data_IF_240588202869
#
_entry.id   IF_240588202869
#
_cell.length_a   1.000
_cell.length_b   1.000
_cell.length_c   1.000
_cell.angle_alpha   90.00
_cell.angle_beta   90.00
_cell.angle_gamma   90.00
#
_symmetry.space_group_name_H-M   'P 1'
#
loop_
_entity.id
_entity.type
_entity.pdbx_description
1 polymer ?
#
# COMPACT_ATOMS: atom_id res chain seq x y z
N UNK A 1 4.47 -21.55 -18.82
CA UNK A 1 5.81 -22.77 -18.16
C UNK A 1 5.62 -23.32 -16.77
N UNK A 2 5.12 -22.70 -15.86
CA UNK A 2 5.01 -23.24 -14.31
C UNK A 2 3.94 -24.23 -14.47
N UNK A 3 2.82 -23.85 -15.05
CA UNK A 3 2.02 -25.35 -14.95
C UNK A 3 2.21 -26.53 -16.13
N UNK A 4 3.43 -26.44 -16.63
CA UNK A 4 4.09 -27.58 -17.50
C UNK A 4 4.82 -28.50 -16.17
N UNK A 5 5.39 -27.54 -15.44
CA UNK A 5 6.36 -28.06 -14.70
C UNK A 5 5.91 -28.12 -12.98
N UNK A 6 4.86 -27.80 -13.07
CA UNK A 6 4.50 -27.54 -11.68
C UNK A 6 4.22 -28.09 -10.37
N UNK A 7 4.50 -29.90 -11.37
CA UNK A 7 4.76 -31.10 -10.34
C UNK A 7 6.00 -31.61 -9.91
N UNK A 8 7.19 -30.96 -10.79
CA UNK A 8 8.26 -31.28 -10.53
C UNK A 8 9.03 -30.42 -9.21
N UNK A 9 10.11 -30.80 -8.86
CA UNK A 9 11.10 -30.12 -8.03
C UNK A 9 11.65 -28.60 -8.69
N UNK A 10 11.43 -27.86 -7.42
CA UNK A 10 12.18 -26.66 -7.55
C UNK A 10 10.73 -26.09 -8.33
N UNK A 11 9.54 -26.08 -8.67
CA UNK A 11 8.84 -25.39 -9.57
C UNK A 11 8.08 -23.65 -9.08
N UNK A 12 8.53 -23.83 -7.81
CA UNK A 12 8.27 -22.71 -6.91
C UNK A 12 9.08 -21.58 -7.49
N UNK A 13 9.97 -21.28 -8.08
CA UNK A 13 11.05 -20.86 -8.69
C UNK A 13 10.34 -20.13 -9.69
N UNK A 14 8.86 -20.43 -10.60
CA UNK A 14 8.71 -19.30 -12.05
C UNK A 14 7.37 -18.89 -11.01
N UNK A 15 6.72 -19.19 -9.44
CA UNK A 15 6.23 -18.07 -9.06
C UNK A 15 6.87 -16.94 -8.16
N UNK A 16 8.17 -17.14 -7.91
CA UNK A 16 9.38 -16.03 -7.40
C UNK A 16 9.38 -14.74 -8.76
N UNK A 17 9.50 -15.94 -10.18
CA UNK A 17 9.88 -15.07 -11.30
C UNK A 17 8.96 -14.19 -11.47
N UNK A 18 7.35 -14.36 -11.55
CA UNK A 18 6.21 -14.13 -11.41
C UNK A 18 5.96 -12.59 -10.58
N UNK A 19 6.25 -13.13 -9.33
CA UNK A 19 6.74 -11.98 -8.34
C UNK A 19 7.23 -11.02 -8.81
N UNK A 20 8.09 -10.98 -8.97
CA UNK A 20 9.87 -10.38 -9.49
C UNK A 20 8.96 -9.38 -10.88
N UNK A 21 8.37 -10.09 -11.68
CA UNK A 21 7.78 -9.37 -13.15
C UNK A 21 6.12 -8.42 -12.32
N UNK A 22 5.50 -8.88 -11.44
CA UNK A 22 4.69 -7.91 -10.89
C UNK A 22 5.27 -6.74 -10.36
N UNK A 23 6.21 -6.84 -9.03
CA UNK A 23 6.75 -5.94 -8.58
C UNK A 23 7.46 -4.99 -9.99
N UNK A 24 7.63 -5.31 -10.77
CA UNK A 24 8.35 -4.51 -12.07
C UNK A 24 7.01 -3.76 -12.89
N UNK A 25 6.15 -4.73 -12.93
CA UNK A 25 4.88 -4.00 -13.70
C UNK A 25 3.86 -2.99 -12.55
N UNK A 26 4.19 -3.00 -11.39
CA UNK A 26 3.52 -1.86 -10.80
C UNK A 26 4.45 -0.51 -11.19
N UNK A 27 5.77 -0.81 -11.11
CA UNK A 27 6.54 0.50 -11.50
C UNK A 27 5.99 1.09 -12.95
N UNK A 28 5.07 0.02 -14.09
CA UNK A 28 5.07 0.99 -15.21
C UNK A 28 3.36 0.49 -15.46
N UNK A 29 2.29 0.23 -14.63
CA UNK A 29 1.22 0.13 -14.25
C UNK A 29 0.43 -0.29 -13.59
N UNK A 30 -0.74 0.06 -12.58
CA UNK A 30 -0.37 -0.59 -11.05
C UNK A 30 -1.94 -1.48 -11.95
N UNK A 31 -2.27 -0.96 -12.85
CA UNK A 31 -3.75 -2.05 -13.53
C UNK A 31 -3.21 -3.50 -13.97
N UNK A 32 -1.81 -3.49 -14.02
CA UNK A 32 -0.61 -5.14 -14.01
C UNK A 32 -0.95 -5.62 -12.85
N UNK A 33 -1.72 -5.15 -11.90
CA UNK A 33 -2.03 -6.23 -10.92
C UNK A 33 -3.28 -6.84 -10.82
N UNK A 34 -4.17 -6.93 -11.72
CA UNK A 34 -5.11 -7.07 -11.96
C UNK A 34 -4.97 -8.89 -13.06
N UNK A 35 -4.13 -9.37 -13.30
CA UNK A 35 -3.84 -10.36 -13.79
C UNK A 35 -3.21 -11.63 -12.77
N UNK A 36 -3.03 -10.83 -11.34
CA UNK A 36 -2.82 -11.84 -10.44
C UNK A 36 -4.34 -12.42 -10.27
N UNK A 37 -5.52 -12.26 -10.29
CA UNK A 37 -6.71 -13.62 -10.19
C UNK A 37 -6.78 -14.62 -11.13
N UNK A 38 -6.18 -14.26 -12.43
CA UNK A 38 -6.06 -15.41 -13.64
C UNK A 38 -4.85 -16.03 -12.97
N UNK A 39 -4.09 -15.83 -12.74
CA UNK A 39 -2.36 -16.47 -12.13
C UNK A 39 -2.69 -17.52 -10.65
N UNK A 40 -3.55 -16.71 -9.81
CA UNK A 40 -4.36 -17.63 -8.59
C UNK A 40 -5.37 -18.88 -9.16
N UNK A 41 -6.15 -18.26 -9.96
CA UNK A 41 -7.12 -19.55 -10.83
C UNK A 41 -6.36 -20.65 -11.82
N UNK A 42 -5.62 -20.69 -11.91
CA UNK A 42 -4.42 -21.32 -13.04
C UNK A 42 -3.57 -22.21 -11.94
N UNK A 43 -3.33 -21.62 -10.38
CA UNK A 43 -2.62 -21.93 -9.53
C UNK A 43 -3.47 -23.37 -9.10
N UNK A 44 -5.08 -22.46 -8.72
CA UNK A 44 -5.68 -23.20 -7.69
C UNK A 44 -6.36 -24.87 -8.93
N UNK A 45 -6.54 -24.31 -10.01
CA UNK A 45 -6.89 -25.78 -10.71
C UNK A 45 -5.93 -26.66 -11.07
N UNK A 46 -4.60 -26.34 -10.90
CA UNK A 46 -3.53 -27.00 -11.35
C UNK A 46 -3.00 -27.88 -10.09
N UNK A 47 -3.12 -27.37 -8.98
CA UNK A 47 -2.84 -27.62 -7.49
C UNK A 47 -3.92 -28.59 -6.70
N UNK A 48 -5.23 -28.13 -6.96
CA UNK A 48 -6.67 -29.00 -6.38
C UNK A 48 -6.76 -30.35 -6.90
N UNK A 49 -7.00 -31.36 -6.99
CA UNK A 49 -7.41 -32.19 -7.48
C UNK A 49 -9.14 -32.31 -6.91
N UNK A 50 -10.07 -32.01 -8.29
CA UNK A 50 -11.58 -31.75 -7.89
C UNK A 50 -11.84 -30.40 -8.32
N UNK A 51 -11.39 -30.20 -8.79
CA UNK A 51 -11.74 -28.21 -8.24
C UNK A 51 -13.30 -28.22 -8.56
N UNK A 52 -14.03 -27.76 -7.87
CA UNK A 52 -14.95 -27.38 -7.73
C UNK A 52 -15.88 -25.60 -8.20
N UNK A 53 -16.86 -25.24 -8.13
CA UNK A 53 -17.16 -23.99 -8.40
C UNK A 53 -17.40 -23.18 -7.15
N UNK A 54 -17.08 -23.59 -5.80
CA UNK A 54 -17.14 -23.15 -4.43
C UNK A 54 -15.74 -22.67 -4.08
N UNK A 55 -14.77 -23.77 -4.56
CA UNK A 55 -13.31 -23.57 -4.49
C UNK A 55 -13.01 -22.78 -5.60
N UNK A 56 -13.37 -22.60 -6.88
CA UNK A 56 -12.53 -21.53 -7.80
C UNK A 56 -13.30 -20.21 -7.17
N UNK A 57 -14.47 -19.72 -6.71
CA UNK A 57 -15.03 -18.66 -6.18
C UNK A 57 -14.33 -18.25 -4.61
N UNK A 58 -13.91 -18.92 -4.04
CA UNK A 58 -13.05 -18.91 -2.67
C UNK A 58 -11.42 -18.70 -3.29
N UNK A 59 -11.04 -18.84 -4.43
CA UNK A 59 -9.72 -18.51 -5.26
C UNK A 59 -9.99 -17.51 -5.44
N UNK A 60 -10.90 -17.18 -6.13
CA UNK A 60 -11.46 -15.85 -6.55
C UNK A 60 -11.49 -14.93 -5.75
N UNK A 61 -12.11 -15.13 -4.44
CA UNK A 61 -12.04 -14.31 -3.59
C UNK A 61 -10.95 -13.60 -3.14
N UNK A 62 -10.13 -14.98 -2.80
CA UNK A 62 -8.30 -14.78 -1.91
C UNK A 62 -7.88 -14.44 -3.12
N UNK A 63 -7.59 -14.21 -4.09
CA UNK A 63 -7.03 -13.57 -5.65
C UNK A 63 -7.43 -11.61 -5.25
N UNK A 64 -8.56 -11.39 -4.96
CA UNK A 64 -8.79 -10.08 -4.83
C UNK A 64 -8.35 -9.51 -3.46
N UNK A 65 -8.12 -10.28 -2.40
CA UNK A 65 -7.37 -9.85 -1.20
C UNK A 65 -5.89 -9.92 -1.42
N UNK A 66 -5.22 -10.39 -2.56
CA UNK A 66 -4.29 -10.70 -2.52
C UNK A 66 -3.87 -9.19 -3.29
N UNK A 67 -4.86 -9.11 -4.52
CA UNK A 67 -4.54 -7.65 -4.87
C UNK A 67 -4.58 -6.72 -3.94
N UNK A 68 -5.66 -6.63 -3.43
CA UNK A 68 -5.68 -5.40 -2.42
C UNK A 68 -4.44 -5.24 -1.04
N UNK A 69 -3.92 -6.51 -0.63
CA UNK A 69 -2.70 -6.55 0.03
C UNK A 69 -1.70 -5.49 -0.81
N UNK A 70 -1.60 -6.21 -1.86
CA UNK A 70 -0.54 -5.19 -2.62
C UNK A 70 -0.97 -4.19 -2.97
N UNK A 71 -1.75 -3.81 -3.40
CA UNK A 71 -2.64 -2.30 -3.60
C UNK A 71 -2.82 -1.37 -2.43
N UNK A 72 -2.90 -1.78 -2.01
CA UNK A 72 -3.58 -0.74 -0.46
C UNK A 72 -2.40 -0.85 0.46
N UNK A 73 -1.64 -2.36 0.82
CA UNK A 73 -1.09 -3.00 1.97
C UNK A 73 0.20 -2.46 1.46
N UNK A 74 1.39 -2.99 0.68
CA UNK A 74 2.52 -3.17 -0.05
C UNK A 74 2.90 -1.27 -0.17
N UNK A 75 2.57 -1.14 -1.66
CA UNK A 75 2.32 -0.06 -2.44
C UNK A 75 2.77 0.99 -0.96
N UNK A 76 1.70 1.71 -0.71
CA UNK A 76 1.57 2.79 0.25
C UNK A 76 1.88 2.61 1.58
N UNK A 77 1.91 1.01 2.21
CA UNK A 77 2.61 0.99 3.09
C UNK A 77 4.07 0.94 3.70
N UNK A 78 4.70 0.37 2.95
CA UNK A 78 6.48 0.77 2.96
C UNK A 78 6.72 2.42 2.58
N UNK A 79 6.04 3.11 1.55
CA UNK A 79 5.94 4.72 1.96
C UNK A 79 5.86 5.31 2.81
N UNK A 80 4.84 4.49 3.66
CA UNK A 80 4.12 5.36 5.03
C UNK A 80 5.52 4.97 6.56
N UNK A 81 5.88 3.46 6.19
CA UNK A 81 6.74 3.85 7.26
C UNK A 81 7.69 3.94 7.01
N UNK A 82 8.40 4.51 5.93
CA UNK A 82 9.44 4.83 5.27
C UNK A 82 9.38 6.52 5.86
N UNK A 83 8.28 7.27 5.75
CA UNK A 83 7.82 8.52 6.14
C UNK A 83 8.61 8.44 7.66
N UNK A 84 7.74 7.80 8.15
CA UNK A 84 7.68 7.95 9.79
C UNK A 84 9.26 7.50 10.22
N UNK A 85 9.90 7.05 9.22
CA UNK A 85 11.16 6.72 10.03
C UNK A 85 12.22 8.05 9.15
N UNK A 86 12.15 8.60 8.30
CA UNK A 86 12.62 9.87 8.13
C UNK A 86 12.16 10.69 8.85
N UNK A 87 11.02 10.97 9.18
CA UNK A 87 10.35 12.54 10.32
C UNK A 87 11.48 11.74 11.54
N UNK A 88 11.65 10.55 12.14
CA UNK A 88 12.33 10.28 13.69
C UNK A 88 13.54 10.52 13.23
N UNK A 89 14.17 10.67 12.11
CA UNK A 89 16.18 10.69 11.82
C UNK A 89 16.10 11.95 11.64
N UNK A 90 15.09 12.50 10.78
CA UNK A 90 15.66 14.26 10.28
C UNK A 90 15.25 15.18 11.11
N UNK A 91 13.74 14.99 11.66
CA UNK A 91 13.10 15.73 12.60
C UNK A 91 13.76 15.99 13.88
N UNK A 92 14.01 14.45 14.60
CA UNK A 92 14.26 14.38 15.75
C UNK A 92 15.32 14.04 16.25
N UNK A 93 16.40 13.28 15.12
CA UNK A 93 17.40 13.00 15.69
C UNK A 93 18.76 13.94 14.58
N UNK A 94 17.92 14.88 13.99
CA UNK A 94 18.48 15.71 13.52
C UNK A 94 19.31 15.39 12.32
N UNK A 95 19.34 14.18 11.84
CA UNK A 95 20.16 13.70 10.55
C UNK A 95 20.22 14.35 9.25
N UNK A 96 20.64 14.37 8.28
CA UNK A 96 20.52 14.93 6.93
C UNK A 96 19.48 14.05 6.36
N UNK A 97 18.57 14.41 5.15
CA UNK A 97 17.88 14.35 4.52
C UNK A 97 18.00 12.96 4.02
N UNK A 98 17.23 11.86 3.73
CA UNK A 98 16.95 10.97 2.98
C UNK A 98 17.81 9.58 4.39
N UNK A 99 18.03 9.72 5.63
CA UNK A 99 18.86 8.93 6.10
C UNK A 99 17.87 8.08 6.72
N UNK A 100 16.93 8.44 7.21
CA UNK A 100 15.86 7.33 7.77
C UNK A 100 15.38 6.23 6.67
N UNK A 101 14.99 7.25 5.40
CA UNK A 101 15.12 6.03 4.39
C UNK A 101 15.51 4.64 4.39
N UNK A 102 16.94 5.52 3.81
CA UNK A 102 18.39 4.25 3.81
C UNK A 102 18.36 3.30 5.27
N UNK A 103 17.70 3.77 6.27
CA UNK A 103 18.09 2.60 7.01
C UNK A 103 16.60 2.51 7.28
N UNK A 104 15.79 2.62 7.06
CA UNK A 104 14.36 1.72 7.15
C UNK A 104 14.18 0.21 6.34
N UNK A 105 15.27 1.09 4.67
CA UNK A 105 15.28 -0.19 3.43
C UNK A 105 16.46 -1.06 3.81
N UNK A 106 17.55 -0.86 4.41
CA UNK A 106 18.46 -1.28 5.10
C UNK A 106 17.88 -2.78 6.05
N UNK A 107 17.05 -2.10 7.43
CA UNK A 107 16.30 -2.75 8.10
C UNK A 107 15.59 -3.80 7.23
N UNK A 108 14.36 -3.06 6.50
CA UNK A 108 13.60 -4.29 5.83
C UNK A 108 14.24 -5.69 5.12
N UNK A 109 14.89 -5.12 4.35
CA UNK A 109 16.14 -5.91 3.48
C UNK A 109 16.68 -6.95 4.70
N UNK A 110 17.02 -6.57 5.45
CA UNK A 110 17.39 -7.55 6.94
C UNK A 110 16.34 -8.28 7.39
N UNK A 111 15.02 -7.70 7.53
CA UNK A 111 14.07 -8.70 8.13
C UNK A 111 13.78 -9.61 7.32
N UNK A 112 13.45 -8.99 6.08
CA UNK A 112 13.04 -10.38 5.02
C UNK A 112 13.66 -11.58 4.59
N UNK A 113 15.25 -10.80 5.05
CA UNK A 113 16.30 -12.02 4.72
C UNK A 113 16.48 -12.63 5.69
N UNK A 114 16.10 -12.22 6.92
CA UNK A 114 15.80 -13.07 8.05
C UNK A 114 14.89 -14.25 8.32
N UNK A 115 13.50 -13.50 7.62
CA UNK A 115 12.50 -14.10 7.66
C UNK A 115 13.25 -15.91 6.43
N UNK A 116 13.41 -15.45 5.64
CA UNK A 116 13.79 -16.47 4.54
C UNK A 116 14.74 -17.41 5.12
N UNK A 117 15.80 -16.92 5.43
CA UNK A 117 16.64 -17.89 6.74
C UNK A 117 15.98 -18.64 7.45
N UNK A 118 15.36 -18.12 8.27
CA UNK A 118 14.39 -18.75 9.63
C UNK A 118 13.60 -20.13 8.82
N UNK A 119 12.71 -19.70 8.01
CA UNK A 119 11.98 -20.48 7.64
C UNK A 119 12.33 -21.66 6.36
N UNK A 120 14.01 -21.02 5.89
CA UNK A 120 14.00 -22.50 5.04
C UNK A 120 14.65 -23.28 5.77
N UNK A 121 15.76 -22.97 7.11
CA UNK A 121 16.07 -23.85 7.88
C UNK A 121 15.27 -24.41 9.22
N UNK A 122 13.96 -23.97 9.06
CA UNK A 122 12.99 -24.71 10.28
C UNK A 122 13.25 -25.08 11.58
N UNK A 123 14.45 -24.12 12.17
CA UNK A 123 14.99 -24.58 13.44
C UNK A 123 13.91 -24.49 14.45
N UNK A 124 13.63 -23.05 14.57
CA UNK A 124 13.05 -22.65 15.50
C UNK A 124 11.67 -22.03 15.36
N UNK A 125 10.13 -22.61 15.57
CA UNK A 125 9.12 -22.11 14.84
C UNK A 125 8.63 -20.57 15.45
N UNK A 126 9.30 -20.16 16.82
CA UNK A 126 8.83 -18.77 17.20
C UNK A 126 9.97 -17.93 16.60
N UNK A 127 11.32 -17.84 16.33
CA UNK A 127 12.16 -17.46 15.44
C UNK A 127 11.09 -17.15 14.00
N UNK A 128 10.72 -18.00 13.28
CA UNK A 128 10.22 -17.82 12.26
C UNK A 128 9.00 -16.85 12.15
N UNK A 129 8.12 -17.53 12.86
CA UNK A 129 6.91 -16.40 13.42
C UNK A 129 7.07 -14.91 13.49
N UNK A 130 8.30 -14.70 14.63
CA UNK A 130 8.41 -13.35 14.82
C UNK A 130 9.15 -12.74 13.24
N UNK A 131 9.93 -13.31 12.72
CA UNK A 131 10.70 -12.94 11.60
C UNK A 131 9.92 -12.53 10.47
N UNK A 132 8.79 -13.45 10.39
CA UNK A 132 7.68 -13.19 9.18
C UNK A 132 6.55 -11.59 10.08
N UNK A 133 6.60 -11.73 11.12
CA UNK A 133 5.64 -10.78 11.65
C UNK A 133 6.29 -9.27 11.91
N UNK A 134 7.51 -9.51 12.04
CA UNK A 134 8.23 -8.30 11.86
C UNK A 134 8.20 -7.93 10.62
N UNK A 135 8.67 -8.46 9.49
CA UNK A 135 8.56 -8.16 7.71
C UNK A 135 6.90 -7.77 7.42
N UNK A 136 5.74 -8.30 7.84
CA UNK A 136 4.73 -7.92 7.65
C UNK A 136 4.46 -6.23 8.58
N UNK A 137 5.06 -6.27 9.76
CA UNK A 137 4.92 -4.80 10.46
C UNK A 137 5.77 -3.83 9.36
N UNK A 138 7.06 -3.94 8.76
CA UNK A 138 7.53 -3.22 8.64
C UNK A 138 7.25 -2.96 7.05
N UNK A 139 6.70 -3.74 6.08
CA UNK A 139 5.97 -3.29 4.94
C UNK A 139 4.94 -2.52 5.26
N UNK A 140 4.62 -2.17 6.27
CA UNK A 140 3.39 -1.31 6.70
C UNK A 140 1.61 -1.78 6.20
N UNK A 141 1.65 -3.20 6.09
CA UNK A 141 0.62 -3.88 5.41
C UNK A 141 -0.48 -3.33 6.52
N UNK A 142 -0.16 -3.40 7.85
CA UNK A 142 -1.27 -3.50 8.53
C UNK A 142 -1.75 -1.88 8.69
N UNK A 143 -0.94 -1.15 8.46
CA UNK A 143 -1.46 0.09 9.00
C UNK A 143 -1.85 1.09 7.78
N UNK A 144 -2.87 0.50 8.08
CA UNK A 144 -4.13 1.51 6.96
C UNK A 144 -4.77 2.88 7.77
N UNK A 145 -5.10 3.64 6.96
CA UNK A 145 -5.39 4.90 6.90
C UNK A 145 -4.80 5.44 7.73
N UNK A 146 -4.87 6.89 8.10
CA UNK A 146 -3.98 8.44 8.42
C UNK A 146 -4.17 8.68 9.96
N UNK A 147 -2.85 9.25 10.65
CA UNK A 147 -2.52 9.45 11.64
C UNK A 147 -2.93 8.36 12.84
N UNK A 148 -2.98 8.90 14.10
CA UNK A 148 -3.29 7.89 15.18
C UNK A 148 -3.99 6.30 14.86
N UNK A 149 -5.21 6.69 13.93
CA UNK A 149 -5.76 5.28 13.74
C UNK A 149 -5.18 4.32 12.95
N UNK A 150 -4.55 4.72 11.74
CA UNK A 150 -3.61 3.73 11.38
C UNK A 150 -2.61 2.97 12.47
N UNK A 151 -1.63 3.78 13.14
CA UNK A 151 -0.79 3.12 14.45
C UNK A 151 -1.88 1.98 15.07
N UNK A 152 -2.99 2.43 15.23
CA UNK A 152 -4.10 1.46 16.12
C UNK A 152 -4.69 0.21 15.86
N UNK A 153 -4.94 0.39 14.51
CA UNK A 153 -5.46 -0.49 13.29
C UNK A 153 -4.64 -1.61 13.22
N UNK A 154 -3.08 -0.87 12.75
CA UNK A 154 -1.67 -1.80 12.93
C UNK A 154 -1.84 -2.70 13.88
N UNK A 155 -1.44 -2.44 14.93
CA UNK A 155 -1.29 -2.83 16.28
C UNK A 155 -2.19 -3.98 16.57
N UNK A 156 -3.67 -3.47 16.52
CA UNK A 156 -4.57 -5.07 16.45
C UNK A 156 -4.49 -5.93 15.46
N UNK A 157 -4.18 -5.52 14.05
CA UNK A 157 -4.08 -6.52 13.37
C UNK A 157 -2.66 -7.19 13.20
N UNK A 158 -1.34 -6.78 13.89
CA UNK A 158 -0.43 -7.48 14.48
C UNK A 158 -0.55 -8.34 15.33
N UNK A 159 -1.30 -7.91 16.24
CA UNK A 159 -1.77 -8.73 17.49
C UNK A 159 -2.72 -9.74 17.60
N UNK A 160 -3.64 -9.99 16.26
CA UNK A 160 -4.50 -11.16 15.48
C UNK A 160 -3.53 -11.94 14.81
N UNK A 161 -2.45 -11.25 13.96
CA UNK A 161 -1.46 -12.08 13.15
C UNK A 161 -0.66 -13.02 14.25
N UNK A 162 -0.15 -12.15 15.25
CA UNK A 162 0.34 -13.18 16.26
C UNK A 162 -0.18 -14.19 16.77
N UNK A 163 -1.49 -14.17 17.32
CA UNK A 163 -2.66 -14.60 18.00
C UNK A 163 -2.51 -16.06 17.34
N UNK A 164 -2.67 -15.78 15.87
CA UNK A 164 -2.96 -16.61 14.81
C UNK A 164 -1.48 -17.63 14.44
N UNK A 165 -0.21 -17.07 14.64
CA UNK A 165 0.88 -17.67 14.40
C UNK A 165 1.59 -18.38 15.27
N UNK A 166 1.11 -17.90 16.85
CA UNK A 166 1.79 -18.45 17.67
C UNK A 166 0.56 -19.67 18.79
N UNK A 167 -0.66 -19.41 17.97
CA UNK A 167 -1.88 -20.50 18.31
C UNK A 167 -1.33 -21.66 18.63
N UNK A 168 -0.99 -22.68 19.72
CA UNK A 168 -0.60 -24.19 19.91
C UNK A 168 -1.37 -25.23 19.55
N UNK A 169 -2.89 -24.53 19.80
CA UNK A 169 -3.77 -25.61 19.30
C UNK A 169 -4.54 -25.38 18.26
N UNK A 170 -4.22 -24.78 17.33
CA UNK A 170 -4.43 -24.81 15.72
C UNK A 170 -4.16 -26.32 15.42
N UNK A 171 -5.00 -26.31 14.78
CA UNK A 171 -5.15 -27.64 13.27
C UNK A 171 -4.22 -27.82 12.48
N UNK A 172 -3.59 -28.62 12.11
CA UNK A 172 -2.44 -28.50 10.78
C UNK A 172 -2.70 -28.09 9.38
N UNK A 173 -3.93 -28.59 9.15
CA UNK A 173 -4.45 -28.17 8.28
C UNK A 173 -4.56 -26.36 7.91
N UNK A 174 -4.75 -25.78 9.33
CA UNK A 174 -5.00 -24.21 8.82
C UNK A 174 -3.65 -23.59 9.31
N UNK A 175 -2.56 -24.28 10.04
CA UNK A 175 -1.23 -23.74 10.34
C UNK A 175 -0.16 -23.24 9.24
N UNK A 176 -0.18 -22.03 8.96
CA UNK A 176 0.63 -21.90 7.92
C UNK A 176 2.31 -22.72 8.15
N UNK A 177 2.38 -23.06 6.69
CA UNK A 177 3.85 -23.85 7.00
C UNK A 177 4.79 -22.90 6.39
N UNK A 178 6.26 -23.85 6.74
CA UNK A 178 7.29 -22.99 6.94
C UNK A 178 7.52 -22.88 5.07
N UNK A 179 7.21 -23.61 4.74
CA UNK A 179 7.35 -23.81 2.83
C UNK A 179 6.32 -22.63 2.85
N UNK A 180 5.41 -22.56 2.81
CA UNK A 180 4.33 -21.29 2.56
C UNK A 180 4.96 -19.90 3.29
N UNK A 181 5.30 -19.64 4.15
CA UNK A 181 6.01 -18.69 4.71
C UNK A 181 7.48 -18.41 3.81
N UNK A 182 8.42 -19.05 3.82
CA UNK A 182 9.53 -18.96 2.82
C UNK A 182 9.16 -18.10 1.43
N UNK A 183 7.91 -19.17 0.65
CA UNK A 183 7.81 -18.40 -0.57
C UNK A 183 7.14 -17.27 -0.42
N UNK A 184 6.35 -17.27 0.34
CA UNK A 184 5.82 -15.97 0.20
C UNK A 184 6.70 -14.68 0.75
N UNK A 185 7.76 -14.61 1.71
CA UNK A 185 8.76 -13.70 2.04
C UNK A 185 10.03 -13.97 0.86
N UNK A 186 10.10 -14.81 0.35
CA UNK A 186 10.60 -14.83 -1.62
C UNK A 186 9.36 -13.88 -2.25
N UNK A 187 8.32 -14.43 -2.70
CA UNK A 187 7.79 -13.68 -3.62
C UNK A 187 8.06 -11.88 -3.07
N UNK A 188 8.12 -11.68 -1.43
CA UNK A 188 7.71 -10.43 -1.18
C UNK A 188 8.89 -9.90 -1.65
N UNK A 189 9.97 -10.39 -1.04
CA UNK A 189 11.87 -9.77 -1.63
C UNK A 189 11.45 -9.74 -3.12
N UNK A 190 10.71 -10.15 -3.61
CA UNK A 190 11.14 -10.84 -5.84
C UNK A 190 10.22 -9.32 -5.72
N UNK A 191 8.74 -9.00 -5.56
CA UNK A 191 8.60 -7.77 -5.24
C UNK A 191 8.80 -6.78 -5.09
N UNK A 192 9.35 -6.39 -4.10
CA UNK A 192 10.27 -5.52 -3.72
C UNK A 192 11.44 -5.25 -3.81
N UNK A 193 12.11 -5.99 -4.97
CA UNK A 193 13.18 -5.61 -5.83
C UNK A 193 12.74 -5.20 -6.87
N UNK A 194 11.31 -5.44 -7.77
CA UNK A 194 10.72 -5.60 -8.96
C UNK A 194 10.61 -4.03 -8.36
N UNK A 195 9.59 -3.50 -7.71
CA UNK A 195 9.20 -2.22 -7.31
C UNK A 195 10.29 -1.16 -6.70
N UNK A 196 11.22 -1.80 -6.37
CA UNK A 196 12.54 -0.59 -6.32
C UNK A 196 12.98 0.28 -7.42
N UNK A 197 12.42 -0.27 -8.85
CA UNK A 197 12.69 0.57 -9.98
C UNK A 197 12.25 2.03 -9.73
N UNK A 198 11.18 2.41 -8.65
CA UNK A 198 10.54 3.67 -8.36
C UNK A 198 11.56 4.38 -7.95
N UNK A 199 12.72 4.12 -7.50
CA UNK A 199 14.38 4.73 -6.97
C UNK A 199 14.45 5.44 -8.00
N UNK A 200 14.29 4.79 -9.19
CA UNK A 200 14.79 5.74 -10.27
C UNK A 200 14.17 6.99 -11.04
N UNK A 201 12.61 7.09 -10.78
CA UNK A 201 12.34 8.24 -10.63
C UNK A 201 12.38 9.06 -9.88
N UNK A 202 12.71 8.93 -8.35
CA UNK A 202 13.07 10.16 -7.71
C UNK A 202 14.38 10.15 -7.73
N UNK A 203 15.66 9.47 -8.37
CA UNK A 203 16.73 10.38 -8.54
C UNK A 203 16.86 10.65 -10.21
N UNK A 204 15.68 10.66 -10.99
CA UNK A 204 15.59 11.52 -11.63
C UNK A 204 14.96 12.90 -11.75
N UNK A 205 13.83 12.90 -11.00
CA UNK A 205 13.54 14.14 -10.21
C UNK A 205 14.58 15.20 -9.87
N UNK A 206 15.17 14.82 -8.77
CA UNK A 206 16.72 15.58 -7.97
C UNK A 206 17.01 15.84 -9.16
N UNK A 207 17.66 14.97 -10.54
CA UNK A 207 18.19 16.11 -11.52
C UNK A 207 17.04 17.11 -12.25
N UNK A 208 16.48 18.16 -12.10
CA UNK A 208 15.31 18.53 -12.20
C UNK A 208 15.23 18.75 -14.10
N UNK A 209 14.43 17.33 -14.61
CA UNK A 209 14.52 17.26 -15.97
C UNK A 209 13.08 17.92 -16.22
N UNK A 210 13.37 18.43 -17.45
CA UNK A 210 12.36 19.10 -17.90
C UNK A 210 10.54 18.73 -18.28
N UNK A 211 10.69 17.58 -17.96
CA UNK A 211 9.07 17.46 -17.61
C UNK A 211 9.22 16.07 -16.23
N UNK A 212 9.18 16.96 -15.34
CA UNK A 212 8.92 16.05 -14.18
C UNK A 212 7.51 15.97 -12.83
N UNK A 213 6.98 15.26 -13.24
CA UNK A 213 5.68 15.29 -13.02
C UNK A 213 5.31 15.36 -11.14
N UNK A 214 4.91 16.34 -10.61
CA UNK A 214 4.79 16.08 -9.21
C UNK A 214 6.18 15.86 -8.50
N UNK A 215 7.43 16.30 -9.26
CA UNK A 215 8.67 16.36 -8.50
C UNK A 215 8.85 15.78 -7.04
N UNK A 216 8.79 14.36 -7.57
CA UNK A 216 8.86 13.12 -6.50
C UNK A 216 10.02 12.76 -6.00
N UNK A 217 10.99 14.07 -5.47
CA UNK A 217 12.53 14.24 -5.16
C UNK A 217 12.39 13.17 -3.50
N UNK A 218 11.60 13.10 -3.19
CA UNK A 218 12.01 12.48 -1.71
C UNK A 218 10.25 11.45 -1.60
N UNK A 219 10.83 10.87 -0.33
CA UNK A 219 9.62 9.61 0.10
C UNK A 219 7.97 10.05 0.56
N UNK A 220 8.17 11.52 0.56
CA UNK A 220 6.80 12.23 1.07
C UNK A 220 5.98 12.93 -0.17
N UNK A 221 7.12 12.91 -1.35
CA UNK A 221 6.30 13.94 -3.04
C UNK A 221 6.10 12.22 -3.43
N UNK A 222 7.15 10.82 -3.35
CA UNK A 222 6.81 10.13 -3.73
C UNK A 222 5.90 9.23 -3.37
N UNK A 223 5.18 9.68 -2.28
CA UNK A 223 3.88 8.90 -1.77
C UNK A 223 2.40 9.65 -2.32
N UNK A 224 2.51 10.98 -2.68
CA UNK A 224 1.48 11.99 -3.41
C UNK A 224 1.41 12.02 -4.55
N UNK A 225 2.54 11.32 -5.50
CA UNK A 225 2.97 10.45 -6.53
C UNK A 225 2.17 9.30 -6.99
N UNK A 226 2.37 8.42 -5.96
CA UNK A 226 1.73 6.73 -6.12
C UNK A 226 0.77 7.09 -5.96
N UNK A 227 0.08 7.48 -4.78
CA UNK A 227 -1.10 7.90 -4.42
C UNK A 227 -2.09 8.68 -5.39
N UNK A 228 -1.92 9.43 -6.16
CA UNK A 228 -2.07 9.89 -7.71
C UNK A 228 -3.18 11.05 -7.16
N UNK A 229 -2.35 11.97 -5.93
CA UNK A 229 -3.30 12.67 -4.97
C UNK A 229 -3.47 13.82 -5.95
N UNK A 230 -2.99 14.41 -6.97
CA UNK A 230 -3.21 15.30 -7.81
C UNK A 230 -4.73 14.98 -8.63
N UNK A 231 -5.04 14.04 -9.29
CA UNK A 231 -6.12 13.61 -9.95
C UNK A 231 -7.75 13.39 -8.46
N UNK A 232 -7.10 13.76 -7.36
CA UNK A 232 -8.24 13.76 -6.37
C UNK A 232 -8.92 12.10 -6.10
N UNK A 233 -9.52 12.03 -5.05
CA UNK A 233 -9.96 11.12 -4.93
C UNK A 233 -11.91 10.96 -4.82
N UNK A 234 -12.26 10.07 -5.78
CA UNK A 234 -13.76 9.63 -5.89
C UNK A 234 -14.09 8.37 -5.35
N UNK A 235 -14.76 8.49 -4.33
CA UNK A 235 -15.15 7.50 -3.79
C UNK A 235 -15.85 6.95 -4.32
N UNK A 236 -15.91 5.07 -4.58
CA UNK A 236 -16.45 4.41 -5.31
C UNK A 236 -17.96 3.58 -4.54
N UNK A 237 -18.26 3.80 -3.06
CA UNK A 237 -19.64 2.94 -3.21
C UNK A 237 -20.73 3.89 -2.73
N UNK A 238 -20.27 5.24 -1.75
CA UNK A 238 -21.15 6.25 -1.13
C UNK A 238 -19.98 7.65 -1.33
N UNK A 239 -20.39 8.54 -1.79
CA UNK A 239 -19.85 9.68 -1.79
C UNK A 239 -20.97 10.58 -2.74
N UNK A 240 -21.02 12.07 -2.78
CA UNK A 240 -21.60 13.08 -2.92
C UNK A 240 -22.58 12.79 -4.10
N UNK A 241 -23.58 12.93 -4.30
CA UNK A 241 -24.63 13.31 -5.53
C UNK A 241 -24.05 13.97 -6.58
N UNK A 242 -24.31 14.16 -8.00
CA UNK A 242 -24.07 14.73 -8.88
C UNK A 242 -24.94 16.39 -9.01
N UNK A 243 -26.10 16.56 -7.69
CA UNK A 243 -26.41 18.00 -7.51
C UNK A 243 -26.09 18.06 -5.88
N UNK A 244 -24.90 17.54 -5.24
CA UNK A 244 -24.93 18.05 -4.26
C UNK A 244 -23.78 19.09 -3.63
N UNK A 245 -24.36 20.16 -3.11
CA UNK A 245 -23.47 21.36 -2.46
C UNK A 245 -22.92 20.91 -1.23
N UNK A 246 -21.66 20.89 -1.14
CA UNK A 246 -20.73 21.55 0.33
C UNK A 246 -21.73 21.87 1.57
N UNK A 247 -21.09 20.77 2.57
CA UNK A 247 -22.26 21.68 3.80
C UNK A 247 -21.40 22.50 4.28
N UNK A 248 -22.68 23.48 4.71
CA UNK A 248 -22.41 25.02 5.53
C UNK A 248 -22.09 24.91 6.68
N UNK A 249 -21.55 25.19 7.69
CA UNK A 249 -21.82 25.38 9.13
C UNK A 249 -21.49 27.21 8.94
N UNK A 250 -21.89 27.39 10.59
CA UNK A 250 -21.57 29.13 10.67
C UNK A 250 -20.80 28.99 11.87
N UNK A 251 -19.85 29.96 11.80
CA UNK A 251 -18.83 30.11 12.18
C UNK A 251 -18.90 31.87 12.12
N UNK A 252 -18.92 32.47 13.55
CA UNK A 252 -19.31 34.19 13.52
C UNK A 252 -19.59 34.72 12.43
N UNK A 253 -20.82 34.30 12.25
CA UNK A 253 -21.77 34.88 11.43
C UNK A 253 -21.17 34.58 9.86
N UNK A 254 -20.33 34.00 9.83
CA UNK A 254 -20.28 33.41 8.25
C UNK A 254 -20.55 31.72 7.79
N UNK A 255 -20.48 31.71 6.56
CA UNK A 255 -21.30 30.14 6.28
C UNK A 255 -19.93 29.74 5.72
N UNK A 256 -19.27 28.76 6.14
CA UNK A 256 -17.88 28.11 6.33
C UNK A 256 -18.32 26.53 5.65
N UNK A 257 -17.97 26.29 4.43
CA UNK A 257 -17.63 25.04 4.19
C UNK A 257 -17.18 23.83 5.45
N UNK A 258 -17.99 22.81 5.66
CA UNK A 258 -17.81 22.02 6.54
C UNK A 258 -16.64 21.20 6.29
N UNK A 259 -15.73 21.28 6.64
CA UNK A 259 -14.68 20.36 6.45
C UNK A 259 -14.66 18.98 7.53
N UNK A 260 -14.30 18.07 6.44
CA UNK A 260 -14.29 16.61 6.87
C UNK A 260 -12.92 15.74 7.69
N UNK A 261 -11.99 16.78 7.07
CA UNK A 261 -10.75 16.06 6.99
C UNK A 261 -10.01 16.80 6.41
N UNK A 262 -8.62 17.36 7.17
CA UNK A 262 -7.51 17.53 6.69
C UNK A 262 -6.06 16.94 6.36
N UNK A 263 -5.63 16.29 5.47
CA UNK A 263 -4.37 15.91 5.44
C UNK A 263 -2.67 16.52 5.68
N UNK A 264 -2.19 16.28 5.96
CA UNK A 264 -0.77 16.45 6.26
C UNK A 264 0.19 16.20 5.35
N UNK A 265 0.84 17.19 4.98
CA UNK A 265 1.91 17.57 3.94
C UNK A 265 3.28 17.69 4.93
N UNK A 266 3.96 17.00 4.55
CA UNK A 266 5.57 17.54 4.84
C UNK A 266 6.43 17.86 3.49
N UNK A 267 6.95 18.98 3.56
CA UNK A 267 7.81 19.46 2.99
C UNK A 267 9.28 20.20 3.41
N UNK A 268 10.54 20.06 2.44
CA UNK A 268 11.73 20.37 2.65
C UNK A 268 11.79 21.51 3.01
N UNK A 269 12.21 22.46 4.56
CA UNK A 269 12.63 23.52 5.03
C UNK A 269 14.14 24.05 4.55
N UNK A 270 13.84 24.98 3.51
CA UNK A 270 15.03 25.50 2.75
C UNK A 270 15.84 26.13 4.06
N UNK A 271 16.84 26.39 3.56
CA UNK A 271 18.13 26.23 4.88
C UNK A 271 18.06 27.94 4.75
N UNK A 272 17.97 29.03 5.95
CA UNK A 272 18.55 30.21 6.21
C UNK A 272 20.05 30.61 5.81
N UNK A 273 20.65 29.70 6.85
CA UNK A 273 21.90 29.11 6.90
C UNK A 273 22.86 28.07 6.48
N UNK A 274 23.86 27.87 6.22
CA UNK A 274 24.68 26.90 5.80
C UNK A 274 25.13 25.56 7.17
N UNK A 275 24.82 26.43 8.31
CA UNK A 275 24.86 25.17 9.54
C UNK A 275 23.25 24.66 9.86
N UNK A 276 22.25 25.41 9.11
CA UNK A 276 21.02 25.21 9.83
C UNK A 276 20.88 23.13 9.60
N UNK A 277 20.36 22.89 10.06
CA UNK A 277 20.15 21.04 10.08
C UNK A 277 18.76 21.22 9.35
N UNK A 278 19.01 20.17 8.76
CA UNK A 278 17.86 19.43 7.72
C UNK A 278 16.49 19.43 8.58
N UNK A 279 15.53 19.72 8.21
CA UNK A 279 14.22 19.47 8.67
C UNK A 279 13.04 19.59 7.97
N UNK A 280 11.65 18.60 8.11
CA UNK A 280 10.10 19.17 7.63
C UNK A 280 9.51 19.69 8.35
N UNK A 281 8.96 20.38 7.62
CA UNK A 281 7.86 21.29 8.32
C UNK A 281 6.22 20.65 8.03
N UNK A 282 5.46 20.63 8.76
CA UNK A 282 4.21 20.04 8.35
C UNK A 282 3.15 21.44 8.13
N UNK A 283 2.80 20.93 6.61
CA UNK A 283 1.42 22.07 6.13
C UNK A 283 0.80 21.62 5.81
N UNK A 284 -0.72 21.86 6.08
CA UNK A 284 -1.55 21.56 5.88
C UNK A 284 -2.25 21.22 4.11
N UNK A 285 -2.34 20.11 4.26
CA UNK A 285 -2.62 19.18 2.96
C UNK A 285 -4.01 19.33 2.38
N UNK A 286 -4.77 18.66 1.45
CA UNK A 286 -5.79 18.68 0.74
C UNK A 286 -6.84 18.68 2.23
N UNK A 287 -7.57 19.51 2.03
CA UNK A 287 -9.07 19.38 2.88
C UNK A 287 -10.11 18.85 1.83
N UNK A 288 -10.65 17.69 2.95
CA UNK A 288 -11.71 16.88 2.21
C UNK A 288 -13.15 17.55 2.63
N UNK A 289 -13.96 18.26 2.02
CA UNK A 289 -15.32 18.81 2.34
C UNK A 289 -16.61 17.61 2.35
N UNK A 290 -17.29 18.16 3.62
CA UNK A 290 -18.77 17.10 3.72
C UNK A 290 -19.59 17.73 3.32
N UNK A 291 -20.19 16.74 2.24
CA UNK A 291 -21.07 17.19 1.14
C UNK A 291 -22.76 16.74 1.82
N UNK A 292 -23.78 17.53 1.33
CA UNK A 292 -24.93 17.81 2.05
C UNK A 292 -25.88 16.68 1.88
N UNK A 293 -25.69 15.99 0.32
CA UNK A 293 -26.53 14.91 -0.23
C UNK A 293 -25.46 13.86 -0.68
N UNK A 294 -25.10 12.57 -0.05
CA UNK A 294 -24.56 11.54 -0.98
C UNK A 294 -25.63 10.33 -1.28
N UNK A 295 -25.12 9.54 -2.66
CA UNK A 295 -25.41 8.81 -2.57
C UNK A 295 -24.87 7.39 -3.28
N UNK A 296 -25.17 5.82 -3.25
CA UNK A 296 -24.35 4.90 -3.73
C UNK A 296 -23.90 4.88 -4.96
N UNK A 297 -22.76 4.40 -5.54
CA UNK A 297 -21.94 4.72 -6.70
C UNK A 297 -22.01 5.89 -7.22
N UNK A 298 -21.22 7.03 -6.93
CA UNK A 298 -20.94 8.11 -7.21
C UNK A 298 -20.24 8.35 -8.32
N UNK A 299 -19.77 7.34 -8.78
CA UNK A 299 -18.83 6.95 -10.04
C UNK A 299 -19.65 7.44 -11.08
N UNK A 300 -21.11 6.75 -11.11
CA UNK A 300 -22.09 6.71 -12.18
C UNK A 300 -22.05 7.96 -13.08
N UNK A 301 -21.70 9.14 -12.65
CA UNK A 301 -22.22 10.32 -13.29
C UNK A 301 -20.78 11.04 -13.62
N UNK A 302 -20.66 12.12 -14.51
CA UNK A 302 -19.71 12.95 -14.92
C UNK A 302 -19.80 14.32 -14.11
N UNK A 303 -18.71 14.67 -13.42
CA UNK A 303 -18.83 15.74 -12.72
C UNK A 303 -19.19 17.53 -13.80
N UNK A 304 -18.29 16.92 -14.42
CA UNK A 304 -18.28 18.21 -16.20
C UNK A 304 -19.23 17.99 -16.51
N UNK A 305 -20.41 17.38 -17.01
CA UNK A 305 -21.93 17.28 -17.24
C UNK A 305 -22.90 17.28 -15.88
N UNK A 306 -22.78 18.01 -15.25
CA UNK A 306 -23.71 17.96 -14.32
C UNK A 306 -24.98 19.12 -14.00
N UNK A 307 -24.78 20.21 -15.15
CA UNK A 307 -26.04 21.12 -16.06
C UNK A 307 -26.53 20.09 -16.73
N UNK A 308 -26.19 19.21 -17.57
CA UNK A 308 -26.95 18.88 -18.45
C UNK A 308 -27.65 17.60 -18.27
N UNK A 309 -27.71 16.92 -16.95
CA UNK A 309 -28.20 15.88 -16.20
C UNK A 309 -29.29 16.56 -15.17
N UNK A 310 -29.26 17.70 -14.85
CA UNK A 310 -30.36 18.86 -14.45
C UNK A 310 -31.19 19.07 -15.44
N UNK A 311 -30.80 19.63 -16.65
CA UNK A 311 -31.43 19.82 -17.71
C UNK A 311 -32.20 18.77 -18.09
N UNK A 312 -31.86 17.48 -17.90
CA UNK A 312 -32.76 16.29 -18.68
C UNK A 312 -33.67 15.42 -17.88
N UNK A 313 -33.42 15.98 -16.24
CA UNK A 313 -34.59 15.90 -15.04
C UNK A 313 -35.65 17.01 -14.76
N UNK A 314 -35.09 18.07 -15.64
CA UNK A 314 -36.27 19.08 -15.54
C UNK A 314 -36.17 19.53 -13.98
N UNK A 315 -35.20 19.07 -13.61
CA UNK A 315 -34.42 19.74 -12.32
C UNK A 315 -34.30 21.17 -12.24
N UNK A 316 -35.18 21.80 -11.71
CA UNK A 316 -34.91 23.06 -11.54
C UNK A 316 -33.69 24.04 -10.65
#
# INVERSE_FOLDING_TARGET
>A
KWEDVADQPHSDRWIILIAYLTGLSIGVHLLNLLCLPAIVLVYYYKKVPGANAKGSLLALAGSMVLVAAVLYGIVPGVVKVGCWVELLFVNSLGMPFNTGVIVYVALLAAAIIWGIYESYNEKSRTRMNLSFLLTIAMLGIPFYGHGASAVIIGILVLGVLAAYLFASKLNEKIRMSARTMNTALLCTMMIMVGYSSYALIVIRSVANTPMDQNSPEDIFTLGEYLGREQYGTRPLFYGPAYSSKVALDVEDGYCVPRQKSTDTKYVRKEKTSPDEKDSYVELPGRVEYEYAQNMLFPRMYSSAHTAYYKSWQDIT
#
